data_IF_355583973343
#
_entry.id   IF_355583973343
#
_cell.length_a   1.000
_cell.length_b   1.000
_cell.length_c   1.000
_cell.angle_alpha   90.00
_cell.angle_beta   90.00
_cell.angle_gamma   90.00
#
_symmetry.space_group_name_H-M   'P 1'
#
loop_
_entity.id
_entity.type
_entity.pdbx_description
1 polymer ?
#
# COMPACT_ATOMS: atom_id res chain seq x y z
N UNK A 1 -9.63 -7.03 4.43
CA UNK A 1 -9.00 -6.30 4.28
C UNK A 1 -8.33 -6.26 3.59
N UNK A 2 -7.61 -5.22 2.69
CA UNK A 2 -6.91 -5.22 1.28
C UNK A 2 -5.80 -3.66 2.02
N UNK A 3 -4.71 -3.96 1.62
CA UNK A 3 -3.43 -2.96 1.85
C UNK A 3 -2.89 -2.94 0.68
N UNK A 4 -2.84 -1.82 0.03
CA UNK A 4 -2.13 -1.37 -1.33
C UNK A 4 -0.77 -0.44 -1.01
N UNK A 5 0.22 -1.16 -1.74
CA UNK A 5 1.54 -0.51 -1.52
C UNK A 5 1.96 0.24 -2.62
N UNK A 6 2.43 1.60 -3.01
CA UNK A 6 2.49 2.09 -3.95
C UNK A 6 4.20 2.60 -3.41
N UNK A 7 5.74 2.22 -4.04
CA UNK A 7 6.32 2.56 -3.63
C UNK A 7 7.33 2.99 -4.72
N UNK A 8 6.68 4.26 -5.13
CA UNK A 8 7.23 5.51 -5.92
C UNK A 8 8.83 6.04 -5.69
N UNK A 9 9.34 6.34 -7.07
CA UNK A 9 10.93 7.13 -6.77
C UNK A 9 11.00 8.12 -6.29
N UNK A 10 9.39 9.16 -5.46
CA UNK A 10 9.51 10.26 -4.63
C UNK A 10 8.87 10.43 -3.81
N UNK A 11 7.65 9.75 -3.77
CA UNK A 11 6.75 9.44 -2.77
C UNK A 11 6.45 7.70 -2.56
N UNK A 12 6.51 6.84 -1.34
CA UNK A 12 5.54 6.20 -1.07
C UNK A 12 4.16 6.18 -0.65
N UNK A 13 3.26 5.82 -1.01
CA UNK A 13 1.69 5.25 -0.53
C UNK A 13 1.63 3.94 0.01
N UNK A 14 0.56 4.36 0.86
CA UNK A 14 -0.56 2.88 1.18
C UNK A 14 -1.71 3.32 1.30
N UNK A 15 -2.45 2.27 0.39
CA UNK A 15 -4.15 2.92 0.88
C UNK A 15 -4.58 2.12 1.44
N UNK A 16 -5.86 1.35 2.79
CA UNK A 16 -6.49 0.94 2.92
C UNK A 16 -7.95 0.51 2.44
N UNK A 17 -8.04 -0.65 1.91
CA UNK A 17 -9.92 -0.75 1.43
C UNK A 17 -10.50 -2.22 1.91
N UNK A 18 -11.30 -1.52 2.10
CA UNK A 18 -12.14 -2.58 2.83
C UNK A 18 -12.68 -3.75 1.91
N UNK A 19 -13.35 -4.78 2.19
CA UNK A 19 -13.98 -5.84 1.43
C UNK A 19 -14.99 -5.44 0.13
N UNK A 20 -15.83 -4.01 0.24
CA UNK A 20 -16.07 -3.53 -0.75
C UNK A 20 -15.42 -2.38 -1.77
N UNK A 21 -14.22 -2.68 -1.35
CA UNK A 21 -13.05 -1.60 -2.54
C UNK A 21 -13.46 -0.28 -1.87
N UNK A 22 -14.11 0.18 -0.73
CA UNK A 22 -14.44 1.46 -0.18
C UNK A 22 -12.76 1.73 0.70
N UNK A 23 -12.12 2.79 0.13
CA UNK A 23 -11.07 3.34 0.78
C UNK A 23 -11.66 4.22 2.10
N UNK A 24 -10.79 3.43 3.22
CA UNK A 24 -10.51 3.41 4.55
C UNK A 24 -9.86 4.65 4.71
N UNK A 25 -8.34 4.81 4.47
CA UNK A 25 -7.46 5.42 4.71
C UNK A 25 -6.07 5.49 3.86
N UNK A 26 -5.74 6.68 3.59
CA UNK A 26 -4.43 7.11 2.79
C UNK A 26 -3.46 7.16 3.75
N UNK A 27 -2.32 6.93 3.24
CA UNK A 27 -1.12 7.80 3.33
C UNK A 27 -0.53 7.71 2.75
N UNK A 28 0.90 8.96 2.74
CA UNK A 28 1.95 9.42 2.24
C UNK A 28 3.04 9.71 2.59
N UNK A 29 3.82 9.36 2.17
CA UNK A 29 5.32 9.60 2.95
C UNK A 29 6.54 10.42 1.40
N UNK A 30 7.45 11.10 1.77
CA UNK A 30 8.38 11.18 1.03
C UNK A 30 9.38 9.77 0.72
N UNK A 31 9.88 9.46 -0.34
CA UNK A 31 10.82 8.17 -0.25
C UNK A 31 12.10 9.24 -0.04
N UNK A 32 12.82 10.32 -0.39
CA UNK A 32 14.04 10.96 -0.54
C UNK A 32 14.70 9.95 -0.56
N UNK A 33 14.97 8.63 -1.44
CA UNK A 33 16.17 7.87 -2.03
C UNK A 33 16.34 6.60 -0.54
N UNK A 34 15.07 7.00 0.22
CA UNK A 34 15.50 5.84 1.45
C UNK A 34 14.24 5.02 1.57
N UNK A 35 13.73 4.09 0.49
CA UNK A 35 12.74 3.43 0.44
C UNK A 35 12.61 2.48 2.07
N UNK A 36 14.03 1.83 2.88
CA UNK A 36 13.51 1.45 3.91
C UNK A 36 12.91 2.45 4.92
N UNK A 37 13.37 3.97 5.42
CA UNK A 37 12.67 4.60 6.29
C UNK A 37 11.49 4.78 5.87
N UNK A 38 10.96 5.07 4.14
CA UNK A 38 10.16 5.44 3.73
C UNK A 38 8.76 4.10 4.28
N UNK A 39 8.89 3.22 4.14
CA UNK A 39 8.44 1.91 4.17
C UNK A 39 7.88 1.47 6.23
N UNK A 40 9.40 2.15 6.73
CA UNK A 40 8.92 1.93 8.14
C UNK A 40 7.95 3.04 8.24
N UNK A 41 7.94 3.89 7.70
CA UNK A 41 7.36 5.46 8.20
C UNK A 41 5.29 5.32 7.87
N UNK A 42 5.17 4.61 6.90
CA UNK A 42 3.79 3.85 6.26
C UNK A 42 3.52 3.07 7.09
N UNK A 43 4.33 2.17 7.69
CA UNK A 43 4.03 0.85 8.83
C UNK A 43 3.20 1.68 9.90
N UNK A 44 3.80 2.31 10.77
CA UNK A 44 4.11 2.76 11.63
C UNK A 44 2.82 4.30 11.38
N UNK A 45 2.43 5.06 10.54
CA UNK A 45 0.93 5.40 10.34
C UNK A 45 0.14 4.39 9.79
N UNK A 46 -0.11 3.42 9.62
CA UNK A 46 -1.14 2.65 9.16
C UNK A 46 -1.47 2.15 11.30
N UNK A 47 -0.19 1.50 12.01
CA UNK A 47 0.19 0.76 13.28
C UNK A 47 -0.72 1.76 14.11
N UNK A 48 -0.68 2.98 13.77
CA UNK A 48 -1.07 4.16 14.93
C UNK A 48 -2.39 4.96 14.34
N UNK A 49 -2.75 4.24 13.25
CA UNK A 49 -4.31 4.67 12.78
C UNK A 49 -5.36 3.89 13.79
N UNK A 50 -6.26 4.63 13.93
CA UNK A 50 -7.56 4.25 14.69
C UNK A 50 -8.20 2.58 14.05
N UNK A 51 -7.69 1.92 13.30
CA UNK A 51 -8.57 1.23 12.98
C UNK A 51 -8.42 -0.11 14.33
N UNK A 52 -9.23 -0.60 14.07
CA UNK A 52 -9.85 -1.70 15.24
C UNK A 52 -8.52 -2.95 14.86
N UNK A 53 -8.27 -3.30 16.19
CA UNK A 53 -7.26 -4.53 15.85
C UNK A 53 -7.88 -5.91 15.29
N UNK A 54 -9.50 -5.94 15.71
CA UNK A 54 -9.94 -6.87 14.27
C UNK A 54 -9.67 -6.82 13.03
N UNK A 55 -9.82 -5.30 12.93
CA UNK A 55 -9.81 -4.92 11.28
C UNK A 55 -9.00 -5.25 10.45
N UNK A 56 -7.38 -5.92 11.32
CA UNK A 56 -6.43 -6.24 10.91
C UNK A 56 -5.91 -7.43 10.71
N UNK A 57 -6.94 -8.35 11.16
CA UNK A 57 -6.47 -9.91 11.84
C UNK A 57 -6.25 -10.68 10.57
N UNK A 58 -6.46 -10.22 9.25
CA UNK A 58 -6.59 -10.71 7.99
C UNK A 58 -6.07 -9.40 6.80
N UNK A 59 -5.57 -8.73 6.84
CA UNK A 59 -4.86 -8.11 5.29
C UNK A 59 -4.13 -8.37 4.58
N UNK A 60 -4.94 -8.64 3.15
CA UNK A 60 -3.86 -9.11 1.85
C UNK A 60 -3.14 -7.77 1.49
N UNK A 61 -1.98 -7.87 0.99
CA UNK A 61 -0.99 -6.58 1.07
C UNK A 61 -1.07 -7.13 -1.08
N UNK A 62 -1.19 -6.00 -1.45
CA UNK A 62 -0.22 -5.80 -2.46
C UNK A 62 0.30 -4.34 -2.78
N UNK A 63 1.52 -4.86 -3.18
CA UNK A 63 2.70 -3.76 -3.95
C UNK A 63 2.85 -3.49 -5.74
N UNK A 64 2.85 -2.34 -5.68
CA UNK A 64 3.60 -1.84 -6.65
C UNK A 64 5.07 -0.54 -6.77
N UNK A 65 5.12 -0.29 -7.84
CA UNK A 65 5.78 1.29 -7.87
C UNK A 65 7.70 0.47 -7.97
N UNK A 66 8.13 1.47 -8.57
CA UNK A 66 9.70 0.81 -8.46
C UNK A 66 10.40 0.34 -7.13
N UNK A 67 10.27 0.32 -5.98
CA UNK A 67 10.34 0.01 -4.63
C UNK A 67 9.69 -1.36 -4.40
N UNK A 68 8.81 -1.77 -5.36
CA UNK A 68 8.45 -3.20 -5.25
C UNK A 68 9.54 -4.54 -5.51
N UNK A 69 10.81 -3.75 -6.46
CA UNK A 69 11.82 -4.74 -6.52
C UNK A 69 12.92 -4.52 -5.52
N UNK A 70 12.78 -3.48 -4.66
CA UNK A 70 13.72 -3.53 -3.58
C UNK A 70 14.13 -4.12 -2.46
N UNK A 71 13.08 -5.02 -1.98
CA UNK A 71 12.92 -5.84 -1.16
C UNK A 71 12.51 -7.35 -1.46
N UNK A 72 12.74 -7.89 -0.24
CA UNK A 72 12.54 -9.86 -0.43
C UNK A 72 11.20 -9.76 -0.19
N UNK A 73 10.21 -9.76 -1.07
CA UNK A 73 8.61 -9.71 0.26
C UNK A 73 8.11 -11.49 0.56
N UNK A 74 7.67 -11.28 1.40
CA UNK A 74 7.15 -12.52 1.90
C UNK A 74 5.89 -13.30 0.45
N UNK A 75 5.85 -14.61 0.61
CA UNK A 75 5.27 -15.01 -0.59
C UNK A 75 3.67 -14.52 -0.99
N UNK A 76 3.21 -14.37 0.29
CA UNK A 76 1.61 -13.34 0.75
C UNK A 76 1.25 -12.01 -0.19
N UNK A 77 2.81 -11.60 -0.57
CA UNK A 77 2.60 -10.26 -0.80
C UNK A 77 2.31 -10.46 -2.20
N UNK A 78 1.17 -9.79 -2.83
CA UNK A 78 1.02 -10.00 -4.12
C UNK A 78 2.06 -8.52 -5.08
N UNK A 79 2.85 -9.10 -5.82
CA UNK A 79 3.35 -7.72 -6.60
C UNK A 79 2.88 -7.79 -7.68
N UNK A 80 2.59 -6.41 -8.19
CA UNK A 80 2.00 -5.82 -9.62
C UNK A 80 2.93 -5.11 -10.17
N UNK A 81 2.29 -5.20 -11.53
CA UNK A 81 2.89 -4.07 -12.29
C UNK A 81 2.13 -2.46 -12.24
N UNK A 82 2.80 -1.76 -12.12
CA UNK A 82 2.52 0.01 -11.88
C UNK A 82 1.27 0.63 -12.79
N UNK A 83 1.45 0.30 -13.61
CA UNK A 83 0.91 0.63 -14.83
C UNK A 83 -0.95 -0.25 -14.95
N UNK A 84 -0.88 -1.23 -14.61
CA UNK A 84 -1.57 -2.29 -14.31
C UNK A 84 -2.68 -1.90 -12.66
N UNK A 85 -2.03 -1.46 -11.65
CA UNK A 85 -2.19 -1.06 -10.84
C UNK A 85 -3.09 0.29 -10.71
N UNK A 86 -2.36 1.08 -11.56
CA UNK A 86 -3.42 2.82 -11.67
C UNK A 86 -4.73 2.35 -13.00
N UNK A 87 -4.46 1.57 -13.27
CA UNK A 87 -5.40 1.32 -14.66
C UNK A 87 -6.57 0.51 -13.26
N UNK A 88 -6.30 -0.61 -12.70
CA UNK A 88 -7.07 -1.13 -11.57
C UNK A 88 -7.67 -0.07 -10.88
N UNK A 89 -6.68 0.68 -10.52
CA UNK A 89 -7.72 1.86 -9.24
C UNK A 89 -8.48 2.52 -9.62
N UNK A 90 -7.92 3.21 -11.53
CA UNK A 90 -8.93 4.49 -11.43
C UNK A 90 -10.01 3.78 -11.97
N UNK A 91 -10.48 2.63 -12.87
CA UNK A 91 -11.53 1.87 -12.82
C UNK A 91 -12.36 1.81 -11.84
N UNK A 92 -11.67 1.41 -10.54
CA UNK A 92 -12.48 1.10 -9.13
C UNK A 92 -13.17 1.98 -8.68
N UNK A 93 -12.96 3.35 -8.84
CA UNK A 93 -12.85 4.77 -8.62
C UNK A 93 -13.98 5.51 -9.29
N UNK A 94 -13.73 4.75 -10.59
CA UNK A 94 -14.49 5.70 -11.87
C UNK A 94 -15.04 4.65 -13.12
N UNK A 95 -16.25 3.68 -12.36
CA UNK A 95 -16.43 2.81 -13.32
C UNK A 95 -17.01 2.77 -14.38
#
# INVERSE_FOLDING_TARGET
MFLGLDLGSFAGKAVLVDEKFKIKQSFIVLTRGDYQEALSNLFQMISTSQLSPSSLSRVAIGITGVGRHLFDWPAEIESLNEIVALVLGAHQLFP
#
